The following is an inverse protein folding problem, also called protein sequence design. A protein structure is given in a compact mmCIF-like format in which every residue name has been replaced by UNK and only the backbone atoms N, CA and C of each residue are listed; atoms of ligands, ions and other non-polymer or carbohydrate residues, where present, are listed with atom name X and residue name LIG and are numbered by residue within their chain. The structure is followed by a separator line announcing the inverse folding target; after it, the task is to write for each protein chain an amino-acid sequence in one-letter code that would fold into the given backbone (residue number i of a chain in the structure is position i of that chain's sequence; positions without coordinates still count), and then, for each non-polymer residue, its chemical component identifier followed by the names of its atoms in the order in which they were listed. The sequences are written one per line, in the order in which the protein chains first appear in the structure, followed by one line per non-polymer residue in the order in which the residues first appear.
data_IF_009612865458
#
_entry.id   IF_009612865458
#
_cell.length_a   1.000
_cell.length_b   1.000
_cell.length_c   1.000
_cell.angle_alpha   90.00
_cell.angle_beta   90.00
_cell.angle_gamma   90.00
#
_symmetry.space_group_name_H-M   'P 1'
#
loop_
_entity.id
_entity.type
_entity.pdbx_description
1 polymer ?
#
# COMPACT_ATOMS: atom_id res chain seq x y z
N UNK A 1 -8.57 -38.16 34.87
CA UNK A 1 -7.60 -37.63 34.88
C UNK A 1 -7.12 -37.71 33.63
N UNK A 2 -6.62 -38.54 33.34
CA UNK A 2 -6.14 -39.08 31.84
C UNK A 2 -6.59 -38.15 30.56
N UNK A 3 -7.60 -38.11 30.61
CA UNK A 3 -8.57 -37.90 29.48
C UNK A 3 -8.48 -36.47 29.30
N UNK A 4 -8.97 -35.66 30.34
CA UNK A 4 -8.58 -34.46 30.48
C UNK A 4 -7.53 -33.49 30.35
N UNK A 5 -6.38 -34.15 30.78
CA UNK A 5 -4.75 -34.23 30.88
C UNK A 5 -4.78 -34.34 28.96
N UNK A 6 -5.39 -35.50 28.24
CA UNK A 6 -4.76 -35.38 27.05
C UNK A 6 -6.09 -34.31 25.95
N UNK A 7 -7.08 -33.73 26.55
CA UNK A 7 -7.65 -33.02 26.06
C UNK A 7 -7.01 -31.61 25.76
N UNK A 8 -6.28 -31.29 27.09
CA UNK A 8 -5.32 -29.92 26.79
C UNK A 8 -4.11 -30.10 26.19
N UNK A 9 -3.73 -31.31 26.25
CA UNK A 9 -2.32 -31.77 25.36
C UNK A 9 -2.87 -31.53 23.72
N UNK A 10 -4.04 -31.82 23.70
CA UNK A 10 -4.35 -32.09 22.27
C UNK A 10 -4.51 -30.36 21.98
N UNK A 11 -5.58 -29.78 23.12
CA UNK A 11 -5.68 -28.29 22.20
C UNK A 11 -4.46 -27.68 22.23
N UNK A 12 -3.47 -27.60 23.19
CA UNK A 12 -1.95 -27.33 23.24
C UNK A 12 -1.92 -27.01 22.02
N UNK A 13 -1.41 -28.85 21.43
CA UNK A 13 -0.92 -28.84 19.75
C UNK A 13 -1.68 -28.45 18.72
N UNK A 14 -2.72 -27.92 18.89
CA UNK A 14 -3.77 -27.29 18.03
C UNK A 14 -3.92 -25.20 17.94
N UNK A 15 -3.48 -24.83 18.86
CA UNK A 15 -2.86 -23.92 19.46
C UNK A 15 -1.38 -23.63 19.02
N UNK A 16 -0.33 -24.14 18.97
CA UNK A 16 1.05 -24.53 18.71
C UNK A 16 0.64 -24.81 16.53
N UNK A 17 -0.03 -25.29 16.58
CA UNK A 17 -0.38 -25.66 14.85
C UNK A 17 -0.68 -24.48 14.52
N UNK A 18 -1.83 -23.21 14.84
CA UNK A 18 -1.80 -22.07 14.49
C UNK A 18 -0.85 -20.99 14.47
N UNK A 19 0.08 -21.14 15.56
CA UNK A 19 1.50 -20.36 15.77
C UNK A 19 2.22 -20.58 14.48
N UNK A 20 2.43 -21.70 14.01
CA UNK A 20 3.19 -22.58 13.07
C UNK A 20 2.82 -21.88 11.64
N UNK A 21 1.56 -22.10 11.75
CA UNK A 21 0.82 -21.90 10.01
C UNK A 21 1.02 -19.92 9.89
N UNK A 22 0.83 -19.24 11.18
CA UNK A 22 0.41 -17.64 11.25
C UNK A 22 1.91 -17.27 10.78
N UNK A 23 3.06 -18.17 11.31
CA UNK A 23 4.83 -17.55 11.19
C UNK A 23 4.61 -18.10 9.56
N UNK A 24 4.39 -19.53 9.59
CA UNK A 24 4.94 -19.95 7.93
C UNK A 24 3.94 -19.09 7.00
N UNK A 25 2.83 -18.63 6.82
CA UNK A 25 2.23 -17.28 5.93
C UNK A 25 3.24 -16.30 6.16
N UNK A 26 4.07 -15.36 6.96
CA UNK A 26 4.35 -14.76 7.29
C UNK A 26 5.99 -14.74 6.17
N UNK A 27 6.54 -15.92 6.72
CA UNK A 27 7.74 -16.00 6.33
C UNK A 27 7.60 -16.91 4.66
N UNK A 28 6.56 -17.12 4.25
CA UNK A 28 6.04 -17.27 2.84
C UNK A 28 6.07 -16.42 1.70
N UNK A 29 5.72 -15.27 2.32
CA UNK A 29 5.37 -13.82 1.91
C UNK A 29 7.15 -13.54 1.58
N UNK A 30 7.41 -13.35 3.08
CA UNK A 30 8.69 -12.58 2.88
C UNK A 30 9.67 -13.66 1.55
N UNK A 31 9.66 -15.23 1.50
CA UNK A 31 10.54 -15.75 0.15
C UNK A 31 10.31 -15.38 -0.50
N UNK A 32 8.72 -14.82 -1.20
CA UNK A 32 8.18 -14.09 -2.45
C UNK A 32 8.31 -13.68 -2.30
N UNK A 33 8.49 -11.98 -1.60
CA UNK A 33 8.60 -11.04 -2.52
C UNK A 33 10.69 -10.64 -2.09
N UNK A 34 10.96 -11.39 -2.12
CA UNK A 34 12.64 -11.50 -2.02
C UNK A 34 13.03 -12.13 -3.06
N UNK A 35 12.07 -13.45 -3.65
CA UNK A 35 12.11 -13.81 -5.19
C UNK A 35 12.10 -13.42 -6.68
N UNK A 36 11.40 -11.80 -6.51
CA UNK A 36 10.50 -11.17 -7.41
C UNK A 36 12.05 -9.83 -7.79
N UNK A 37 12.66 -9.76 -8.74
CA UNK A 37 13.85 -8.46 -9.23
C UNK A 37 13.19 -7.88 -9.88
N UNK A 38 11.99 -7.76 -11.21
CA UNK A 38 11.91 -6.82 -11.53
C UNK A 38 11.04 -5.89 -10.51
N UNK A 39 11.11 -4.81 -10.61
CA UNK A 39 10.41 -3.59 -9.64
C UNK A 39 9.03 -3.45 -9.99
N UNK A 40 8.52 -3.29 -10.95
CA UNK A 40 7.08 -3.13 -11.20
C UNK A 40 6.49 -4.27 -10.81
N UNK A 41 6.77 -5.67 -10.96
CA UNK A 41 6.22 -6.99 -10.54
C UNK A 41 6.47 -6.80 -9.05
N UNK A 42 7.60 -6.69 -7.83
CA UNK A 42 7.62 -6.27 -6.84
C UNK A 42 6.56 -5.38 -6.25
N UNK A 43 6.36 -3.97 -6.69
CA UNK A 43 5.66 -3.71 -6.29
C UNK A 43 4.47 -3.95 -6.59
N UNK A 44 3.87 -4.37 -7.30
CA UNK A 44 2.50 -5.03 -7.42
C UNK A 44 2.53 -5.93 -6.58
N UNK A 45 3.06 -6.86 -6.53
CA UNK A 45 2.50 -7.91 -5.77
C UNK A 45 2.80 -7.32 -4.41
N UNK A 46 3.79 -6.41 -3.50
CA UNK A 46 4.08 -5.93 -2.11
C UNK A 46 2.46 -5.08 -2.22
N UNK A 47 1.86 -4.72 -3.38
CA UNK A 47 0.74 -3.61 -2.90
C UNK A 47 -0.36 -4.42 -2.75
N UNK A 48 -0.59 -5.59 -3.49
CA UNK A 48 -2.02 -6.26 -3.63
C UNK A 48 -2.00 -7.45 -2.72
N UNK A 49 -0.56 -7.53 -1.77
CA UNK A 49 -0.58 -9.48 -1.14
C UNK A 49 -0.21 -9.00 0.12
N UNK A 50 0.39 -8.15 0.53
CA UNK A 50 0.97 -8.00 1.82
C UNK A 50 -0.22 -7.60 3.07
N UNK A 51 -1.17 -6.72 2.48
CA UNK A 51 -1.93 -6.61 3.83
C UNK A 51 -2.83 -8.19 3.81
N UNK A 52 -3.12 -8.55 2.93
CA UNK A 52 -4.04 -10.00 2.82
C UNK A 52 -3.21 -10.86 3.90
N UNK A 53 -1.86 -11.31 3.55
CA UNK A 53 -0.60 -12.14 4.26
C UNK A 53 -0.96 -11.83 5.52
N UNK A 54 -0.09 -10.45 6.03
CA UNK A 54 -0.57 -10.40 7.36
C UNK A 54 -1.46 -10.50 7.93
N UNK A 55 -2.93 -10.07 7.54
CA UNK A 55 -4.36 -9.94 7.94
C UNK A 55 -5.16 -11.30 8.67
N UNK A 56 -4.19 -12.69 7.25
CA UNK A 56 -4.74 -13.93 7.60
C UNK A 56 -3.80 -14.75 8.99
N UNK A 57 -2.48 -14.42 9.05
CA UNK A 57 -1.23 -14.47 9.70
C UNK A 57 -1.95 -14.43 11.03
N UNK A 58 -2.54 -12.81 11.27
CA UNK A 58 -2.89 -12.24 12.43
C UNK A 58 -4.08 -12.67 13.20
N UNK A 59 -4.66 -12.84 12.14
CA UNK A 59 -6.05 -14.30 12.50
C UNK A 59 -5.70 -15.62 13.23
N UNK A 60 -5.03 -16.12 12.59
CA UNK A 60 -4.68 -17.29 13.27
C UNK A 60 -3.91 -17.31 14.08
N UNK A 61 -2.97 -16.37 14.48
CA UNK A 61 -2.18 -15.84 16.24
C UNK A 61 -3.58 -15.75 17.06
N UNK A 62 -4.24 -14.76 16.24
CA UNK A 62 -5.57 -14.79 17.37
C UNK A 62 -6.53 -15.91 17.89
N UNK A 63 -6.59 -16.95 16.88
CA UNK A 63 -6.76 -18.58 17.38
C UNK A 63 -6.21 -19.22 18.04
N UNK A 64 -4.83 -18.36 17.98
CA UNK A 64 -3.66 -19.87 18.81
C UNK A 64 -3.98 -18.86 20.52
N UNK A 65 -4.39 -18.13 20.55
CA UNK A 65 -4.45 -17.19 21.78
C UNK A 65 -5.55 -17.39 22.61
N UNK A 66 -6.62 -17.55 21.88
CA UNK A 66 -7.90 -18.35 22.60
C UNK A 66 -7.37 -19.66 23.06
N UNK A 67 -7.36 -20.52 22.36
CA UNK A 67 -6.36 -22.16 22.65
C UNK A 67 -5.58 -21.93 24.08
N UNK A 68 -4.70 -20.84 23.81
CA UNK A 68 -3.69 -20.86 25.35
C UNK A 68 -4.42 -20.40 26.48
N UNK A 69 -5.06 -19.36 25.81
CA UNK A 69 -6.17 -18.63 27.35
C UNK A 69 -7.25 -19.81 27.90
N UNK A 70 -7.66 -20.36 27.37
CA UNK A 70 -8.33 -21.86 27.67
C UNK A 70 -8.01 -23.05 28.53
N UNK A 71 -6.44 -23.18 28.02
CA UNK A 71 -5.81 -24.14 28.86
C UNK A 71 -5.12 -23.68 30.07
N UNK A 72 -4.83 -22.13 30.31
CA UNK A 72 -4.33 -21.47 31.50
C UNK A 72 -5.76 -21.27 32.07
N UNK A 73 -6.85 -20.68 31.80
CA UNK A 73 -7.90 -20.29 32.61
C UNK A 73 -8.65 -22.01 33.56
N UNK A 74 -8.29 -23.21 32.86
CA UNK A 74 -8.53 -24.65 33.47
C UNK A 74 -7.71 -25.01 34.22
N UNK A 75 -6.26 -24.97 34.07
CA UNK A 75 -5.39 -25.13 35.26
C UNK A 75 -5.14 -24.34 35.81
N UNK A 76 -5.05 -23.05 36.31
CA UNK A 76 -5.56 -21.63 37.32
C UNK A 76 -6.81 -22.38 38.11
N UNK A 77 -8.52 -22.35 37.50
CA UNK A 77 -9.10 -22.47 38.57
C UNK A 77 -9.19 -24.54 39.19
N UNK A 78 -8.78 -25.13 38.34
CA UNK A 78 -9.15 -26.48 39.21
C UNK A 78 -10.01 -27.09 39.46
N UNK A 79 -10.89 -26.56 39.39
CA UNK A 79 -12.74 -27.21 39.58
C UNK A 79 -13.02 -27.94 38.45
N UNK A 80 -13.48 -28.76 38.33
CA UNK A 80 -13.70 -29.74 36.95
C UNK A 80 -15.52 -29.83 37.30
N UNK A 81 -16.07 -28.94 36.31
CA UNK A 81 -17.75 -28.90 36.18
C UNK A 81 -17.75 -28.51 34.95
N UNK A 82 -19.18 -29.06 34.32
CA UNK A 82 -19.14 -28.53 33.11
C UNK A 82 -19.69 -27.13 32.71
N UNK A 83 -19.93 -26.03 33.46
CA UNK A 83 -20.47 -25.28 34.10
C UNK A 83 -18.94 -23.85 33.83
N UNK A 84 -17.75 -24.74 34.72
CA UNK A 84 -16.80 -24.01 34.52
C UNK A 84 -16.52 -24.17 32.98
N UNK A 85 -16.18 -25.13 32.57
CA UNK A 85 -15.75 -26.01 31.50
C UNK A 85 -16.16 -24.56 30.35
N UNK A 86 -17.86 -24.79 30.43
CA UNK A 86 -18.59 -23.64 29.66
C UNK A 86 -18.00 -22.05 29.74
N UNK A 87 -17.76 -21.55 30.65
CA UNK A 87 -17.24 -20.26 31.16
C UNK A 87 -15.58 -19.97 30.66
N UNK A 88 -14.94 -20.85 30.62
CA UNK A 88 -13.75 -20.88 30.70
C UNK A 88 -13.26 -20.85 28.99
N UNK A 89 -14.44 -21.72 28.26
CA UNK A 89 -14.60 -21.27 27.11
C UNK A 89 -14.92 -20.18 26.03
N UNK A 90 -16.04 -19.29 27.08
CA UNK A 90 -16.34 -17.89 26.69
C UNK A 90 -15.13 -16.76 27.00
N UNK A 91 -14.73 -16.82 28.09
CA UNK A 91 -13.31 -16.12 28.50
C UNK A 91 -12.35 -16.47 27.32
N UNK A 92 -11.95 -17.21 26.92
CA UNK A 92 -11.02 -17.41 25.86
C UNK A 92 -11.07 -17.40 24.44
N UNK A 93 -12.55 -17.33 24.43
CA UNK A 93 -13.05 -16.81 22.64
C UNK A 93 -13.09 -15.27 22.73
N UNK A 94 -13.82 -14.73 23.88
CA UNK A 94 -13.14 -12.99 23.89
C UNK A 94 -12.14 -12.95 23.97
N UNK A 95 -10.41 -12.99 24.64
CA UNK A 95 -9.43 -12.79 25.07
C UNK A 95 -9.37 -12.41 23.15
N UNK A 96 -8.85 -13.93 23.03
CA UNK A 96 -8.29 -14.35 21.51
C UNK A 96 -9.37 -13.36 20.03
N UNK A 97 -10.48 -13.17 20.90
CA UNK A 97 -11.55 -12.18 19.50
C UNK A 97 -10.97 -10.72 19.79
N UNK A 98 -10.94 -10.42 21.23
CA UNK A 98 -10.13 -9.12 21.56
C UNK A 98 -8.92 -8.54 20.93
N UNK A 99 -7.66 -9.84 20.87
CA UNK A 99 -6.71 -9.64 20.60
C UNK A 99 -6.81 -9.82 18.99
N UNK A 100 -7.27 -10.88 18.15
CA UNK A 100 -7.53 -10.13 16.68
C UNK A 100 -8.21 -9.17 16.15
N UNK A 101 -8.80 -8.24 17.04
CA UNK A 101 -9.74 -7.17 16.51
C UNK A 101 -8.78 -6.30 16.87
N UNK A 102 -7.94 -6.25 17.63
CA UNK A 102 -7.07 -4.99 17.86
C UNK A 102 -5.52 -5.16 16.83
N UNK A 103 -5.14 -6.54 16.07
CA UNK A 103 -4.81 -6.73 15.05
C UNK A 103 -4.92 -6.29 14.06
N UNK A 104 -6.11 -6.47 13.74
CA UNK A 104 -7.30 -6.26 12.47
C UNK A 104 -7.22 -4.61 12.53
N UNK A 105 -7.95 -3.84 13.78
CA UNK A 105 -7.54 -2.58 13.59
C UNK A 105 -6.08 -2.39 13.29
N UNK A 106 -5.11 -2.73 13.81
CA UNK A 106 -3.69 -2.08 13.48
C UNK A 106 -3.44 -2.19 11.81
N UNK A 107 -3.63 -3.10 11.74
CA UNK A 107 -3.28 -3.82 10.22
C UNK A 107 -4.74 -3.07 9.05
N UNK A 108 -5.54 -2.95 9.57
CA UNK A 108 -6.27 -1.73 8.72
C UNK A 108 -5.77 -0.59 8.62
N UNK A 109 -5.15 -0.14 9.37
CA UNK A 109 -4.92 1.43 9.59
C UNK A 109 -3.58 2.19 9.68
N UNK A 110 -3.18 1.46 10.60
CA UNK A 110 -1.91 1.60 10.88
C UNK A 110 -0.34 1.05 9.67
N UNK A 111 -0.77 -0.03 9.14
CA UNK A 111 -0.19 -0.66 8.46
C UNK A 111 0.06 -0.27 7.39
N UNK A 112 -0.84 0.41 6.50
CA UNK A 112 -0.79 1.36 4.94
C UNK A 112 0.39 2.10 5.10
N UNK A 113 0.35 3.06 6.14
CA UNK A 113 1.77 4.15 6.12
C UNK A 113 2.97 3.89 6.09
N UNK A 114 2.68 1.91 7.34
CA UNK A 114 4.61 0.87 6.62
C UNK A 114 4.39 0.65 5.29
N UNK A 115 3.36 0.26 4.78
CA UNK A 115 3.12 0.20 3.26
C UNK A 115 3.38 0.92 2.25
N UNK A 116 3.00 2.38 2.16
CA UNK A 116 3.29 3.20 1.39
C UNK A 116 4.83 3.76 1.45
N UNK A 117 5.43 3.90 2.77
CA UNK A 117 7.10 3.89 2.60
C UNK A 117 7.83 3.35 1.31
N UNK A 118 7.45 1.48 1.90
CA UNK A 118 7.95 0.39 1.15
C UNK A 118 7.66 1.02 -0.24
N UNK A 119 6.03 0.72 -0.47
CA UNK A 119 6.12 0.82 -2.03
C UNK A 119 6.85 2.10 -2.61
N UNK A 120 7.47 3.37 -2.00
CA UNK A 120 7.73 4.72 -2.84
C UNK A 120 8.91 4.09 -2.79
N UNK A 121 9.69 3.35 -1.24
CA UNK A 121 11.31 2.71 -1.61
C UNK A 121 11.67 2.05 -2.67
N UNK A 122 10.75 1.23 -3.09
CA UNK A 122 10.48 0.19 -4.43
C UNK A 122 10.49 0.88 -5.60
N UNK A 123 9.45 1.61 -5.77
CA UNK A 123 9.42 2.87 -6.94
C UNK A 123 10.60 3.31 -7.04
N UNK A 124 10.87 4.37 -6.29
CA UNK A 124 12.52 5.31 -6.69
C UNK A 124 13.41 4.50 -6.16
N UNK A 125 13.61 3.46 -5.91
CA UNK A 125 14.86 2.78 -5.73
C UNK A 125 15.81 3.76 -7.07
N UNK A 126 17.63 3.70 -6.83
CA UNK A 126 17.83 3.69 -8.12
C UNK A 126 17.83 2.92 -9.19
N UNK A 127 18.06 3.08 -9.91
CA UNK A 127 17.94 2.42 -11.91
C UNK A 127 19.52 2.38 -12.22
N UNK A 128 20.13 1.35 -12.50
CA UNK A 128 21.39 1.55 -13.35
C UNK A 128 21.05 1.08 -14.75
N UNK A 129 21.37 1.86 -15.25
CA UNK A 129 21.90 1.78 -16.84
C UNK A 129 22.37 0.39 -17.60
N UNK A 130 22.01 -0.82 -17.66
CA UNK A 130 22.97 -1.97 -18.46
C UNK A 130 23.30 -1.73 -19.61
N UNK A 131 23.69 0.02 -20.35
CA UNK A 131 24.35 0.14 -21.81
C UNK A 131 25.79 0.99 -21.01
N UNK A 132 25.31 1.88 -19.80
CA UNK A 132 26.45 2.63 -19.25
C UNK A 132 26.72 2.31 -18.02
N UNK A 133 26.11 1.51 -17.00
CA UNK A 133 26.72 1.12 -15.94
C UNK A 133 26.46 2.66 -14.42
N UNK A 134 25.40 3.38 -15.39
CA UNK A 134 25.63 4.65 -15.07
C UNK A 134 24.07 5.00 -14.37
N UNK A 135 23.30 5.73 -13.01
CA UNK A 135 22.38 6.35 -13.01
C UNK A 135 21.65 6.58 -13.18
N UNK A 136 20.33 6.04 -13.57
CA UNK A 136 19.18 6.88 -14.60
C UNK A 136 18.52 7.93 -13.85
N UNK A 137 17.99 8.85 -14.64
CA UNK A 137 17.23 10.31 -13.72
C UNK A 137 15.64 9.80 -14.18
N UNK A 138 15.09 9.83 -13.06
CA UNK A 138 13.80 10.12 -13.03
C UNK A 138 13.40 11.16 -14.02
N UNK A 139 12.65 11.16 -14.95
CA UNK A 139 12.11 12.22 -15.35
C UNK A 139 10.90 12.60 -14.35
N UNK A 140 10.06 13.93 -14.45
CA UNK A 140 9.08 14.56 -13.95
C UNK A 140 7.87 14.38 -15.45
N UNK A 141 6.78 14.58 -14.60
CA UNK A 141 5.73 13.97 -15.47
C UNK A 141 5.89 14.96 -16.82
N UNK A 142 5.87 16.59 -16.61
CA UNK A 142 5.81 17.07 -18.06
C UNK A 142 7.11 16.29 -19.07
N UNK A 143 8.04 16.36 -18.19
CA UNK A 143 9.12 15.33 -19.02
C UNK A 143 8.81 14.41 -19.72
N UNK A 144 8.49 13.34 -19.08
CA UNK A 144 7.63 11.92 -19.82
C UNK A 144 6.69 12.15 -20.57
N UNK A 145 5.64 12.61 -20.34
CA UNK A 145 4.77 13.07 -21.93
C UNK A 145 5.35 13.08 -22.93
N UNK A 146 6.41 13.46 -23.01
CA UNK A 146 7.07 13.79 -24.46
C UNK A 146 7.98 11.87 -25.39
N UNK A 147 7.64 11.18 -24.23
CA UNK A 147 8.07 9.72 -24.93
C UNK A 147 6.86 8.49 -23.97
N UNK A 148 5.84 8.63 -23.63
CA UNK A 148 4.76 8.19 -23.59
C UNK A 148 3.58 8.42 -25.03
N UNK A 149 3.06 7.13 -24.64
CA UNK A 149 2.20 7.06 -26.28
C UNK A 149 0.91 7.83 -25.81
N UNK A 150 -0.29 8.36 -26.73
CA UNK A 150 -1.43 9.08 -26.84
C UNK A 150 -1.89 8.13 -25.38
N UNK A 151 -2.24 6.99 -26.13
CA UNK A 151 -2.88 6.08 -25.19
C UNK A 151 -2.40 5.90 -23.40
N UNK A 152 -1.13 5.97 -23.40
CA UNK A 152 -0.58 5.66 -22.23
C UNK A 152 -0.88 7.05 -20.96
N UNK A 153 -0.87 8.27 -21.77
CA UNK A 153 -1.37 9.67 -21.43
C UNK A 153 -2.36 9.78 -20.90
N UNK A 154 -3.77 9.09 -22.10
CA UNK A 154 -5.42 8.79 -21.83
C UNK A 154 -5.24 7.76 -20.33
N UNK A 155 -4.61 6.98 -20.25
CA UNK A 155 -5.13 5.87 -18.69
C UNK A 155 -4.12 7.24 -17.73
N UNK A 156 -3.24 7.60 -17.79
CA UNK A 156 -2.84 8.57 -16.47
C UNK A 156 -3.83 9.43 -16.20
N UNK A 157 -4.78 10.25 -17.48
CA UNK A 157 -5.75 11.20 -17.53
C UNK A 157 -6.84 10.46 -16.57
N UNK A 158 -7.18 9.34 -16.56
CA UNK A 158 -7.89 8.53 -15.66
C UNK A 158 -7.53 8.27 -13.85
N UNK A 159 -6.21 8.15 -13.85
CA UNK A 159 -5.58 8.36 -12.59
C UNK A 159 -6.13 7.12 -12.01
N UNK A 160 -6.09 6.02 -13.17
CA UNK A 160 -5.68 4.79 -12.47
C UNK A 160 -4.04 3.93 -12.72
N UNK A 161 -3.76 4.59 -13.37
CA UNK A 161 -2.00 3.97 -13.86
C UNK A 161 -1.62 5.29 -14.15
N UNK A 162 0.02 4.90 -13.76
CA UNK A 162 1.41 6.25 -13.60
C UNK A 162 2.25 5.62 -13.86
N UNK A 163 2.59 6.20 -15.18
CA UNK A 163 4.17 5.72 -15.94
C UNK A 163 5.21 6.50 -15.26
N UNK A 164 5.89 6.02 -15.08
CA UNK A 164 7.53 6.48 -14.37
C UNK A 164 8.59 6.27 -15.88
N UNK A 165 8.94 7.38 -16.07
CA UNK A 165 10.20 7.36 -17.27
C UNK A 165 11.54 7.43 -17.08
N UNK A 166 12.27 6.64 -16.82
CA UNK A 166 13.68 6.68 -16.45
C UNK A 166 14.73 7.09 -17.91
N UNK A 167 15.87 7.60 -17.58
CA UNK A 167 16.69 8.05 -19.24
C UNK A 167 18.04 8.00 -18.48
N UNK A 168 18.95 7.56 -19.65
CA UNK A 168 20.06 7.31 -19.27
C UNK A 168 20.85 8.96 -19.67
N UNK A 169 21.50 9.22 -19.47
CA UNK A 169 21.74 11.17 -20.14
C UNK A 169 23.00 10.38 -21.67
N UNK A 170 24.09 9.54 -21.25
CA UNK A 170 24.97 9.21 -21.79
C UNK A 170 24.28 8.07 -22.97
N UNK A 171 23.56 7.40 -23.12
CA UNK A 171 23.30 6.22 -23.82
C UNK A 171 21.84 6.85 -24.50
N UNK A 172 21.20 7.19 -23.88
CA UNK A 172 19.78 7.69 -24.74
C UNK A 172 18.64 6.39 -23.93
N UNK A 173 19.36 5.60 -23.42
CA UNK A 173 18.68 4.38 -22.91
C UNK A 173 17.50 4.72 -21.77
N UNK A 174 16.00 4.04 -22.65
CA UNK A 174 15.14 4.82 -21.57
C UNK A 174 14.21 2.98 -21.44
N UNK A 175 13.83 3.14 -19.64
CA UNK A 175 12.76 2.28 -19.28
C UNK A 175 11.92 3.35 -18.88
N UNK A 176 10.45 2.23 -19.35
CA UNK A 176 9.47 2.74 -18.58
C UNK A 176 8.20 2.16 -17.72
N UNK A 177 8.01 2.21 -16.86
CA UNK A 177 7.76 1.49 -15.66
C UNK A 177 6.28 2.02 -15.34
N UNK A 178 5.69 1.06 -15.33
CA UNK A 178 3.76 0.71 -15.44
C UNK A 178 3.58 0.95 -13.58
N UNK A 179 2.19 1.75 -13.00
CA UNK A 179 2.14 1.60 -12.35
C UNK A 179 0.56 1.86 -11.40
N UNK A 180 0.42 0.55 -10.44
CA UNK A 180 -1.38 0.57 -10.72
C UNK A 180 -1.50 1.84 -9.39
N UNK A 181 -2.44 3.18 -9.23
CA UNK A 181 -2.41 4.64 -8.38
C UNK A 181 -3.36 4.31 -7.44
N UNK A 182 -3.59 2.55 -7.22
CA UNK A 182 -4.71 1.91 -6.25
C UNK A 182 -4.97 2.94 -4.86
N UNK A 183 -4.09 3.62 -4.36
CA UNK A 183 -3.46 4.57 -3.03
C UNK A 183 -3.52 5.93 -2.68
N UNK A 184 -4.38 6.49 -3.25
CA UNK A 184 -4.55 7.95 -3.10
C UNK A 184 -6.02 7.96 -1.80
N UNK A 185 -5.34 7.01 -0.31
CA UNK A 185 -6.12 7.46 0.82
C UNK A 185 -5.44 7.99 1.74
N UNK A 186 -5.82 9.82 2.10
CA UNK A 186 -5.15 10.60 2.98
C UNK A 186 -5.69 10.79 4.44
N UNK A 187 -4.75 11.04 4.97
CA UNK A 187 -4.90 10.97 6.62
C UNK A 187 -5.91 12.19 6.78
N UNK A 188 -7.37 11.64 7.52
CA UNK A 188 -7.55 12.53 8.21
C UNK A 188 -7.46 13.12 9.61
N UNK A 189 -7.34 14.63 9.26
CA UNK A 189 -7.53 15.10 10.42
C UNK A 189 -8.52 14.88 11.22
N UNK A 190 -9.42 14.41 11.43
CA UNK A 190 -10.31 14.49 12.95
C UNK A 190 -10.18 12.96 13.38
N UNK A 191 -10.01 11.89 13.02
CA UNK A 191 -9.80 10.57 13.33
C UNK A 191 -8.44 9.64 13.65
N UNK A 192 -7.38 10.42 12.27
CA UNK A 192 -5.84 9.83 12.08
C UNK A 192 -5.97 8.78 11.68
N UNK A 193 -6.91 8.16 10.89
CA UNK A 193 -7.30 7.32 9.99
C UNK A 193 -7.04 7.61 8.53
N UNK A 194 -6.44 6.73 7.66
CA UNK A 194 -5.82 6.50 6.26
C UNK A 194 -7.16 6.32 5.75
N UNK A 195 -8.43 7.10 5.77
CA UNK A 195 -9.61 7.01 4.95
C UNK A 195 -10.25 8.34 4.70
N UNK A 196 -9.67 9.19 4.34
CA UNK A 196 -9.94 10.48 3.80
C UNK A 196 -9.27 10.05 1.77
N UNK A 197 -10.57 10.19 1.24
CA UNK A 197 -10.83 9.69 0.26
C UNK A 197 -11.62 10.87 -0.99
N UNK A 198 -11.04 11.57 -1.72
CA UNK A 198 -11.23 12.56 -2.56
C UNK A 198 -12.54 11.67 -3.15
N UNK A 199 -13.70 12.71 -2.91
CA UNK A 199 -15.11 12.15 -3.98
C UNK A 199 -15.57 13.19 -4.69
N UNK A 200 -15.08 14.49 -4.66
CA UNK A 200 -15.19 15.57 -5.82
C UNK A 200 -14.22 16.54 -6.07
N UNK A 201 -14.22 16.92 -6.93
CA UNK A 201 -13.57 17.89 -7.77
C UNK A 201 -14.28 19.28 -8.02
N UNK A 202 -13.77 20.53 -7.96
CA UNK A 202 -14.84 21.55 -8.69
C UNK A 202 -13.88 22.57 -8.99
N UNK A 203 -13.84 23.08 -10.32
CA UNK A 203 -13.14 24.43 -10.47
C UNK A 203 -14.00 25.52 -10.20
N UNK A 204 -13.69 26.44 -9.02
CA UNK A 204 -14.58 27.33 -8.76
C UNK A 204 -13.73 28.67 -9.36
N UNK A 205 -12.51 28.27 -9.78
CA UNK A 205 -11.89 29.73 -11.06
C UNK A 205 -11.27 28.51 -12.19
N UNK A 206 -11.48 28.78 -13.65
CA UNK A 206 -10.68 28.86 -14.11
C UNK A 206 -9.33 29.47 -14.40
N UNK A 207 -8.47 28.95 -14.69
CA UNK A 207 -6.86 29.78 -14.96
C UNK A 207 -7.11 30.45 -16.10
N UNK A 208 -6.38 31.19 -16.27
CA UNK A 208 -6.69 32.49 -17.08
C UNK A 208 -5.10 33.20 -17.66
N UNK A 209 -4.93 33.46 -18.49
CA UNK A 209 -3.72 33.86 -18.83
C UNK A 209 -2.36 34.03 -18.13
N UNK A 210 -2.91 35.62 -16.94
CA UNK A 210 -1.79 35.84 -16.08
C UNK A 210 -2.48 35.52 -15.04
N UNK A 211 -3.59 34.67 -14.48
CA UNK A 211 -4.24 35.06 -13.13
C UNK A 211 -4.30 33.05 -13.19
N UNK A 212 -4.09 33.06 -11.91
CA UNK A 212 -4.05 31.22 -11.32
C UNK A 212 -5.52 30.72 -11.22
N UNK A 213 -5.82 29.78 -11.73
CA UNK A 213 -6.96 29.30 -11.74
C UNK A 213 -7.33 28.46 -10.02
N UNK A 214 -8.30 28.46 -9.82
CA UNK A 214 -8.67 27.80 -7.82
C UNK A 214 -9.42 26.42 -8.77
N UNK A 215 -8.94 25.41 -8.03
CA UNK A 215 -9.39 23.66 -8.06
C UNK A 215 -9.93 23.75 -6.33
N UNK A 216 -10.97 23.19 -5.43
CA UNK A 216 -11.41 22.66 -4.98
C UNK A 216 -12.13 21.64 -4.77
N UNK A 217 -10.72 20.31 -4.01
CA UNK A 217 -10.94 19.28 -3.99
C UNK A 217 -11.71 18.83 -2.43
N UNK A 218 -12.37 18.24 -2.48
CA UNK A 218 -13.53 17.57 -1.33
C UNK A 218 -13.19 15.84 -1.01
N UNK A 219 -12.89 16.14 -0.10
CA UNK A 219 -12.54 14.96 0.46
C UNK A 219 -13.33 14.03 1.41
N UNK A 220 -13.94 13.40 1.55
CA UNK A 220 -14.47 12.69 2.97
C UNK A 220 -13.93 10.93 3.43
N UNK A 221 -13.84 11.00 4.80
CA UNK A 221 -13.26 10.24 5.63
C UNK A 221 -14.60 9.10 5.67
N UNK A 222 -14.26 7.99 5.07
CA UNK A 222 -14.90 6.54 5.17
C UNK A 222 -15.52 5.68 6.16
N UNK A 223 -14.53 6.05 7.48
CA UNK A 223 -14.40 5.73 9.14
C UNK A 223 -15.26 6.79 9.49
N UNK A 224 -14.77 7.83 10.06
CA UNK A 224 -15.98 8.80 10.48
C UNK A 224 -16.86 9.38 9.90
N UNK A 225 -16.83 9.57 8.42
CA UNK A 225 -17.64 10.28 8.02
C UNK A 225 -17.06 12.03 7.81
N UNK A 226 -15.92 12.50 8.49
CA UNK A 226 -15.61 13.36 8.58
C UNK A 226 -14.97 14.26 6.85
N UNK A 227 -16.15 15.36 6.33
CA UNK A 227 -15.62 15.70 5.17
C UNK A 227 -14.94 17.19 5.57
N UNK A 228 -13.92 17.36 4.57
CA UNK A 228 -12.91 18.42 4.29
C UNK A 228 -12.79 18.57 2.85
N UNK A 229 -12.19 20.17 2.91
CA UNK A 229 -12.28 20.59 1.33
C UNK A 229 -10.94 21.24 1.24
N UNK A 230 -9.84 21.11 0.40
CA UNK A 230 -9.14 21.95 0.06
C UNK A 230 -9.09 22.35 -1.13
N UNK A 231 -8.37 23.91 -0.94
CA UNK A 231 -8.13 24.82 -2.76
C UNK A 231 -6.55 24.75 -3.01
N UNK A 232 -6.41 24.17 -4.23
CA UNK A 232 -5.43 24.03 -4.97
C UNK A 232 -5.39 25.20 -6.09
N UNK A 233 -4.30 25.91 -5.80
CA UNK A 233 -3.87 26.95 -7.15
C UNK A 233 -3.33 26.32 -8.23
N UNK A 234 -4.15 26.19 -8.82
CA UNK A 234 -3.90 26.21 -10.34
C UNK A 234 -2.70 27.38 -11.21
N UNK A 235 -2.20 26.65 -11.94
CA UNK A 235 -0.88 27.69 -12.48
C UNK A 235 -1.44 28.32 -13.32
N UNK A 236 -1.14 29.70 -13.89
CA UNK A 236 -1.72 30.31 -14.89
C UNK A 236 -1.52 29.98 -16.58
N UNK A 237 -2.46 30.30 -17.61
CA UNK A 237 -1.86 29.56 -18.74
C UNK A 237 -0.42 29.67 -19.65
N UNK A 238 0.33 30.87 -18.57
CA UNK A 238 1.76 31.61 -19.20
C UNK A 238 2.39 30.82 -18.79
N UNK A 239 2.01 30.14 -17.39
CA UNK A 239 3.32 29.90 -16.72
C UNK A 239 3.25 28.34 -17.37
N UNK A 240 2.32 27.95 -17.67
CA UNK A 240 2.10 26.36 -18.44
C UNK A 240 2.84 26.29 -19.59
N UNK A 241 2.48 27.63 -20.28
CA UNK A 241 3.29 27.58 -21.58
C UNK A 241 5.07 27.96 -21.83
N UNK A 242 5.66 28.69 -20.49
CA UNK A 242 6.59 28.73 -19.91
C UNK A 242 7.37 27.57 -19.67
N UNK A 243 6.98 26.33 -19.07
CA UNK A 243 7.45 24.95 -18.55
C UNK A 243 7.14 24.56 -20.08
N UNK A 244 6.92 24.65 -20.83
CA UNK A 244 6.42 24.01 -22.27
C UNK A 244 7.35 24.89 -22.85
N UNK A 245 7.73 25.73 -23.01
CA UNK A 245 8.70 26.32 -23.78
C UNK A 245 10.34 26.26 -23.24
N UNK A 246 10.86 25.97 -21.80
CA UNK A 246 11.97 25.45 -21.34
C UNK A 246 12.17 24.14 -21.38
N UNK A 247 11.17 23.20 -21.99
CA UNK A 247 11.44 21.62 -22.47
C UNK A 247 11.63 21.62 -23.54
N UNK A 248 11.35 22.86 -24.75
CA UNK A 248 12.28 22.93 -26.25
C UNK A 248 13.56 22.68 -25.92
N UNK A 249 14.27 23.49 -24.92
CA UNK A 249 15.58 23.65 -24.96
C UNK A 249 16.56 22.34 -24.78
N UNK A 250 15.18 20.98 -23.73
CA UNK A 250 15.78 20.03 -23.55
C UNK A 250 15.53 18.78 -25.04
N UNK A 251 15.08 19.26 -26.01
CA UNK A 251 14.62 18.49 -26.94
C UNK A 251 14.92 19.03 -28.22
N UNK A 252 16.33 19.25 -27.98
CA UNK A 252 17.64 19.69 -29.30
C UNK A 252 18.26 18.16 -29.67
N UNK A 253 17.82 16.99 -29.14
CA UNK A 253 18.28 15.87 -29.70
C UNK A 253 17.63 15.31 -31.11
N UNK A 254 17.85 15.01 -32.14
CA UNK A 254 17.42 14.91 -33.37
C UNK A 254 16.35 14.17 -33.64
N UNK A 255 15.21 14.18 -34.49
CA UNK A 255 14.27 12.52 -34.69
C UNK A 255 14.18 11.29 -35.02
N UNK A 256 15.69 11.19 -35.81
CA UNK A 256 16.32 10.45 -36.45
C UNK A 256 16.97 8.96 -36.22
N UNK A 257 17.11 9.17 -34.52
CA UNK A 257 18.00 8.26 -33.58
C UNK A 257 16.82 7.98 -33.11
N UNK A 258 15.80 8.02 -32.85
CA UNK A 258 14.64 7.15 -32.19
C UNK A 258 14.46 5.69 -32.79
N UNK A 259 15.65 5.01 -32.16
CA UNK A 259 15.43 3.35 -32.53
C UNK A 259 14.24 2.85 -31.55
N UNK A 260 13.31 2.30 -32.60
CA UNK A 260 11.96 1.19 -32.26
C UNK A 260 13.04 0.03 -31.37
N UNK A 261 12.55 -0.14 -30.34
CA UNK A 261 13.32 -1.22 -29.16
C UNK A 261 12.26 -1.22 -27.87
#
# INVERSE_FOLDING_TARGET
MDTVNNAFHILLYIGNTFVGLSLFLVLLYAIQVQGIRSRTKKYKFVSERESHALKGSAMLFACSIACYAFVIIEMSIGISGPMYFSIAGILSVGIGASVGYILHVYLSYYHPFILEKRLKDIRFAPMISPKTGTEMTLLNEIQEDKFLSKEMIEEEETSTIDYDVWIDKQSEYKVIERYDTRFHQEECHACNFRTLIERKSEIIKAPQLHEQGLLRKSFECTYCGHIESRDIKLSSLEKENKYASFDRDILEIPPHKIAKT
#
